data_IF_601837936019
#
_entry.id   IF_601837936019
#
_cell.length_a   1.000
_cell.length_b   1.000
_cell.length_c   1.000
_cell.angle_alpha   90.00
_cell.angle_beta   90.00
_cell.angle_gamma   90.00
#
_symmetry.space_group_name_H-M   'P 1'
#
loop_
_entity.id
_entity.type
_entity.pdbx_description
1 polymer ?
#
# COMPACT_ATOMS: atom_id res chain seq x y z
N UNK A 1 -22.59 -19.18 -4.42
CA UNK A 1 -21.53 -18.92 -4.29
C UNK A 1 -21.16 -17.78 -4.97
N UNK A 2 -20.85 -16.91 -4.65
CA UNK A 2 -20.14 -15.89 -5.92
C UNK A 2 -18.62 -15.91 -6.35
N UNK A 3 -18.94 -16.01 -7.51
CA UNK A 3 -17.89 -15.87 -8.68
C UNK A 3 -17.63 -14.43 -8.57
N UNK A 4 -16.25 -14.84 -7.79
CA UNK A 4 -15.59 -13.53 -7.71
C UNK A 4 -14.41 -13.01 -9.67
N UNK A 5 -15.13 -12.69 -10.16
CA UNK A 5 -14.35 -12.19 -11.93
C UNK A 5 -13.35 -11.16 -11.25
N UNK A 6 -12.25 -11.79 -11.27
CA UNK A 6 -10.89 -11.27 -11.07
C UNK A 6 -10.38 -10.88 -12.60
N UNK A 7 -10.54 -9.50 -12.28
CA UNK A 7 -10.71 -8.47 -13.75
C UNK A 7 -9.19 -8.47 -13.71
N UNK A 8 -8.63 -9.24 -15.16
CA UNK A 8 -7.28 -8.74 -15.43
C UNK A 8 -7.11 -7.22 -16.02
N UNK A 9 -6.66 -6.22 -15.15
CA UNK A 9 -6.27 -5.07 -15.52
C UNK A 9 -5.19 -5.33 -15.87
N UNK A 10 -4.69 -4.34 -16.68
CA UNK A 10 -3.41 -4.28 -17.03
C UNK A 10 -2.40 -3.57 -16.19
N UNK A 11 -1.38 -4.79 -15.81
CA UNK A 11 -0.50 -3.69 -14.82
C UNK A 11 0.33 -2.33 -14.55
N UNK A 12 0.32 -1.43 -15.68
CA UNK A 12 0.18 -0.58 -15.61
C UNK A 12 -1.25 0.40 -14.59
N UNK A 13 -2.12 0.40 -15.30
CA UNK A 13 -3.16 0.69 -14.47
C UNK A 13 -3.44 0.26 -13.09
N UNK A 14 -2.90 -0.92 -12.82
CA UNK A 14 -3.24 -1.93 -11.43
C UNK A 14 -2.31 -0.97 -10.00
N UNK A 15 -0.79 -0.33 -11.09
CA UNK A 15 -0.01 0.01 -9.95
C UNK A 15 -0.67 1.69 -9.90
N UNK A 16 -1.14 2.31 -10.61
CA UNK A 16 -1.99 3.81 -10.78
C UNK A 16 -2.49 4.01 -9.64
N UNK A 17 -3.35 3.01 -9.76
CA UNK A 17 -4.65 2.64 -8.73
C UNK A 17 -3.97 2.50 -7.12
N UNK A 18 -3.36 1.35 -7.44
CA UNK A 18 -2.30 0.82 -6.14
C UNK A 18 -2.03 2.06 -5.30
N UNK A 19 -1.17 3.35 -6.52
CA UNK A 19 -0.12 3.91 -5.81
C UNK A 19 -1.52 4.93 -5.18
N UNK A 20 -2.39 5.43 -5.82
CA UNK A 20 -3.44 6.37 -5.30
C UNK A 20 -4.05 5.88 -3.88
N UNK A 21 -4.61 4.87 -3.93
CA UNK A 21 -5.25 4.12 -2.68
C UNK A 21 -3.73 4.33 -1.35
N UNK A 22 -2.86 3.69 -1.71
CA UNK A 22 -1.72 3.85 -0.75
C UNK A 22 -1.76 4.95 -0.60
N UNK A 23 -1.55 5.67 -1.02
CA UNK A 23 -1.67 7.69 -0.98
C UNK A 23 -2.83 8.03 0.07
N UNK A 24 -4.05 7.86 -0.21
CA UNK A 24 -5.42 7.90 0.04
C UNK A 24 -4.92 7.43 1.97
N UNK A 25 -4.48 6.02 1.96
CA UNK A 25 -4.14 5.61 3.22
C UNK A 25 -3.40 6.33 4.15
N UNK A 26 -2.46 6.60 3.52
CA UNK A 26 -1.21 7.63 4.33
C UNK A 26 -1.68 8.97 4.65
N UNK A 27 -2.48 9.36 3.72
CA UNK A 27 -3.08 10.77 3.92
C UNK A 27 -4.33 10.96 5.08
N UNK A 28 -5.22 9.72 5.41
CA UNK A 28 -5.88 9.20 5.95
C UNK A 28 -5.51 9.05 7.37
N UNK A 29 -4.16 8.92 7.07
CA UNK A 29 -3.77 7.94 8.11
C UNK A 29 -2.72 8.62 8.93
N UNK A 30 -2.00 9.96 8.32
CA UNK A 30 -1.44 11.11 8.64
C UNK A 30 -1.25 11.75 9.48
N UNK A 31 -2.77 12.08 10.86
CA UNK A 31 -2.35 12.68 11.78
C UNK A 31 -1.85 11.63 13.10
N UNK A 32 -1.42 10.41 12.70
CA UNK A 32 -0.68 10.03 13.33
C UNK A 32 0.84 10.08 13.63
N UNK A 33 1.69 11.05 14.06
CA UNK A 33 2.61 11.60 14.32
C UNK A 33 4.02 10.64 14.06
N UNK A 34 3.29 9.00 14.43
CA UNK A 34 4.09 8.33 14.72
C UNK A 34 4.11 7.25 13.50
N UNK A 35 3.59 7.55 12.55
CA UNK A 35 3.43 6.86 10.85
C UNK A 35 3.31 5.27 10.93
N UNK A 36 2.95 4.28 9.83
CA UNK A 36 1.61 3.24 10.34
C UNK A 36 2.67 1.91 9.91
N UNK A 37 2.60 0.75 10.81
CA UNK A 37 3.48 -0.26 10.38
C UNK A 37 2.69 -0.73 8.66
N UNK A 38 3.58 -1.45 8.35
CA UNK A 38 3.62 -2.80 7.21
C UNK A 38 1.98 -3.35 7.42
N UNK A 39 1.89 -3.83 8.88
CA UNK A 39 0.30 -4.33 8.99
C UNK A 39 -0.57 -4.00 8.97
N UNK A 40 -0.63 -2.39 9.41
CA UNK A 40 -2.07 -1.60 9.76
C UNK A 40 -2.08 -1.17 8.30
N UNK A 41 -0.96 -0.65 7.24
CA UNK A 41 -0.95 -0.59 5.65
C UNK A 41 -1.87 -1.34 5.09
N UNK A 42 -1.29 -2.95 5.28
CA UNK A 42 -2.05 -4.31 4.64
C UNK A 42 -3.75 -4.43 5.07
N UNK A 43 -4.07 -3.82 6.33
CA UNK A 43 -5.14 -4.42 7.07
C UNK A 43 -6.19 -2.86 6.23
N UNK A 44 -5.72 -1.79 6.28
CA UNK A 44 -6.22 -0.35 5.73
C UNK A 44 -6.84 -0.87 4.01
N UNK A 45 -5.54 -1.51 3.83
CA UNK A 45 -5.61 -1.41 1.98
C UNK A 45 -6.96 -2.80 1.84
N UNK A 46 -7.06 -3.54 2.86
CA UNK A 46 -8.31 -4.77 2.82
C UNK A 46 -9.18 -4.11 2.97
N UNK A 47 -9.41 -3.24 3.90
CA UNK A 47 -10.68 -2.81 4.27
C UNK A 47 -11.30 -2.00 3.27
N UNK A 48 -10.26 -0.87 2.48
CA UNK A 48 -10.69 0.23 2.05
C UNK A 48 -10.94 -0.88 0.19
N UNK A 49 -10.34 -1.63 0.14
CA UNK A 49 -10.43 -2.41 -1.02
C UNK A 49 -11.56 -4.09 -0.76
N UNK A 50 -12.72 -3.80 -0.22
CA UNK A 50 -13.24 -5.21 0.29
C UNK A 50 -12.69 -6.05 0.94
N UNK A 51 -12.10 -6.71 1.32
CA UNK A 51 -10.87 -7.20 1.87
C UNK A 51 -10.16 -7.66 0.87
N UNK A 52 -9.88 -7.21 -0.50
CA UNK A 52 -8.54 -7.65 -1.72
C UNK A 52 -7.53 -7.35 -0.46
N UNK A 53 -6.44 -8.25 -0.65
CA UNK A 53 -4.70 -7.97 -0.48
C UNK A 53 -4.23 -7.42 -1.51
N UNK A 54 -3.22 -6.66 -0.73
CA UNK A 54 -2.62 -5.71 -1.65
C UNK A 54 -1.84 -6.80 -2.65
N UNK A 55 -1.98 -5.93 -4.57
CA UNK A 55 -1.71 -7.24 -5.44
C UNK A 55 0.20 -6.76 -5.72
N UNK A 56 1.00 -6.94 -5.38
CA UNK A 56 2.53 -7.03 -4.82
C UNK A 56 2.91 -8.30 -5.79
N UNK A 57 2.38 -9.49 -5.65
CA UNK A 57 2.45 -10.65 -6.65
C UNK A 57 2.23 -10.04 -7.62
N UNK A 58 0.80 -9.53 -8.32
CA UNK A 58 0.68 -9.81 -9.30
C UNK A 58 1.10 -8.20 -10.24
N UNK A 59 1.78 -7.48 -9.45
CA UNK A 59 2.68 -5.98 -9.70
C UNK A 59 4.25 -6.99 -10.31
N UNK A 60 4.51 -7.73 -10.17
CA UNK A 60 5.58 -8.45 -10.14
C UNK A 60 6.81 -8.24 -9.34
N UNK A 61 6.34 -8.01 -7.61
CA UNK A 61 7.27 -7.68 -6.57
C UNK A 61 7.26 -8.82 -5.71
N UNK A 62 8.23 -8.92 -5.19
CA UNK A 62 8.69 -10.43 -4.68
C UNK A 62 7.96 -9.88 -3.00
N UNK A 63 8.22 -8.86 -2.56
CA UNK A 63 7.50 -7.91 -1.19
C UNK A 63 6.99 -7.11 -1.14
N UNK A 64 6.05 -6.70 -0.35
CA UNK A 64 5.50 -5.46 0.40
C UNK A 64 6.84 -4.14 0.25
N UNK A 65 7.87 -4.58 0.74
CA UNK A 65 9.00 -3.65 1.11
C UNK A 65 8.99 -3.36 -0.08
N UNK A 66 9.50 -3.67 -1.07
CA UNK A 66 9.58 -3.82 -2.77
C UNK A 66 9.02 -2.85 -3.74
N UNK A 67 7.40 -3.40 -3.49
CA UNK A 67 6.86 -2.25 -3.86
C UNK A 67 6.44 -0.61 -3.42
N UNK A 68 6.63 -0.59 -1.67
CA UNK A 68 6.85 0.58 -1.53
C UNK A 68 7.96 1.48 -1.66
N UNK A 69 9.36 0.56 -1.93
CA UNK A 69 10.76 1.24 -1.92
C UNK A 69 10.23 2.10 -3.22
N UNK A 70 9.48 1.19 -4.67
CA UNK A 70 9.10 1.72 -5.60
C UNK A 70 8.98 2.72 -5.82
N UNK A 71 7.46 3.06 -4.90
CA UNK A 71 6.52 4.66 -4.74
C UNK A 71 7.41 5.01 -3.83
N UNK A 72 8.94 5.75 -3.43
CA UNK A 72 9.28 6.62 -3.08
C UNK A 72 8.67 7.95 -2.84
N UNK A 73 7.72 8.30 -3.88
CA UNK A 73 7.33 9.50 -4.24
C UNK A 73 5.74 9.81 -3.15
N UNK A 74 5.58 8.43 -2.95
CA UNK A 74 4.36 8.68 -1.66
C UNK A 74 4.40 8.38 -0.78
N UNK A 75 5.44 7.47 -0.46
CA UNK A 75 5.77 6.61 0.69
C UNK A 75 7.47 6.77 1.24
N UNK A 76 7.02 7.03 2.31
CA UNK A 76 8.59 7.34 3.33
C UNK A 76 8.40 6.51 3.88
N UNK A 77 9.48 5.45 3.94
CA UNK A 77 9.97 3.73 4.87
C UNK A 77 10.97 4.65 5.87
N UNK A 78 10.47 4.97 7.37
CA UNK A 78 11.58 5.52 8.65
C UNK A 78 11.95 3.99 9.30
N UNK A 79 13.08 3.74 9.54
CA UNK A 79 13.61 2.78 9.89
C UNK A 79 13.79 3.34 11.64
N UNK A 80 13.02 2.73 12.30
CA UNK A 80 13.16 3.15 14.50
C UNK A 80 13.96 1.67 14.65
N UNK A 81 14.27 2.03 15.69
CA UNK A 81 15.65 1.68 16.49
C UNK A 81 15.29 -0.03 16.28
N UNK A 82 14.34 -0.28 16.36
CA UNK A 82 13.91 -1.79 16.48
C UNK A 82 12.45 -1.74 15.48
N UNK A 83 11.74 -1.34 14.54
CA UNK A 83 11.17 -1.46 13.47
C UNK A 83 11.17 -0.26 12.59
N UNK A 84 10.44 -1.24 11.12
CA UNK A 84 10.40 -0.62 9.98
C UNK A 84 8.83 0.48 10.09
N UNK A 85 8.92 1.62 10.19
CA UNK A 85 7.33 2.29 9.67
C UNK A 85 7.57 3.31 8.20
N UNK A 86 6.24 3.26 7.96
CA UNK A 86 5.77 3.94 6.35
C UNK A 86 5.10 5.26 7.17
N UNK A 87 5.58 6.59 6.30
CA UNK A 87 4.90 7.25 6.17
C UNK A 87 4.35 7.84 4.93
N UNK A 88 3.59 9.06 4.95
CA UNK A 88 3.02 9.58 3.27
C UNK A 88 4.51 10.57 3.66
N UNK A 89 4.60 10.86 2.28
CA UNK A 89 5.62 12.06 2.00
C UNK A 89 4.31 13.25 1.64
N UNK A 90 4.45 13.96 2.52
CA UNK A 90 3.31 15.64 1.90
C UNK A 90 4.28 15.86 1.14
N UNK A 91 3.35 16.25 -0.38
CA UNK A 91 4.17 17.17 -1.42
C UNK A 91 3.80 18.73 -1.40
#
# INVERSE_FOLDING_TARGET
>A
MPFIIVQVRTGAETYNEVKTDIHSILVSSLPVEDGLSFTELCQHYSLQNSGRQMPFQQLGYATLTDLLKTMWDVVRIEKQRCYLRVKATAK
#
